data_IF_940502096293
#
_entry.id   IF_940502096293
#
_cell.length_a   1.000
_cell.length_b   1.000
_cell.length_c   1.000
_cell.angle_alpha   90.00
_cell.angle_beta   90.00
_cell.angle_gamma   90.00
#
_symmetry.space_group_name_H-M   'P 1'
#
loop_
_entity.id
_entity.type
_entity.pdbx_description
1 polymer ?
#
# COMPACT_ATOMS: atom_id res chain seq x y z
N UNK A 1 -6.28 -5.30 8.26
CA UNK A 1 -4.79 -6.08 9.16
C UNK A 1 -4.51 -5.27 10.16
N UNK A 2 -3.81 -3.83 9.65
CA UNK A 2 -3.51 -2.98 10.69
C UNK A 2 -4.26 -2.70 11.88
N UNK A 3 -5.35 -2.01 11.26
CA UNK A 3 -6.49 -1.78 12.72
C UNK A 3 -6.67 -3.23 13.33
N UNK A 4 -6.46 -4.52 13.02
CA UNK A 4 -6.31 -5.44 14.07
C UNK A 4 -5.33 -5.53 14.83
N UNK A 5 -4.31 -5.47 14.19
CA UNK A 5 -2.83 -4.85 15.37
C UNK A 5 -2.96 -4.27 16.16
N UNK A 6 -3.56 -2.89 15.58
CA UNK A 6 -3.64 -2.29 16.91
C UNK A 6 -4.85 -2.22 17.95
N UNK A 7 -6.06 -2.99 17.84
CA UNK A 7 -6.86 -3.25 18.52
C UNK A 7 -6.32 -4.28 19.81
N UNK A 8 -5.17 -5.09 18.88
CA UNK A 8 -4.73 -6.34 19.63
C UNK A 8 -3.53 -5.71 20.56
N UNK A 9 -3.30 -4.81 20.62
CA UNK A 9 -2.16 -4.13 21.59
C UNK A 9 -2.96 -2.79 22.47
N UNK A 10 -3.98 -2.09 21.90
CA UNK A 10 -4.72 -1.43 22.39
C UNK A 10 -5.09 -2.57 24.12
N UNK A 11 -5.96 -3.42 23.59
CA UNK A 11 -6.47 -4.63 24.31
C UNK A 11 -5.12 -5.05 25.59
N UNK A 12 -4.12 -5.34 25.03
CA UNK A 12 -2.88 -5.64 26.11
C UNK A 12 -2.41 -4.53 26.72
N UNK A 13 -2.98 -3.01 27.14
CA UNK A 13 -2.75 -1.94 27.65
C UNK A 13 -1.82 -1.44 26.83
N UNK A 14 -1.36 -1.21 25.92
CA UNK A 14 -0.81 0.04 24.90
C UNK A 14 -1.54 1.38 25.19
N UNK A 15 -0.62 2.39 25.73
CA UNK A 15 -0.90 3.61 26.05
C UNK A 15 -1.26 4.49 25.01
N UNK A 16 0.25 3.89 24.30
CA UNK A 16 0.11 4.84 22.91
C UNK A 16 1.05 3.80 21.87
N UNK A 17 0.72 4.06 20.68
CA UNK A 17 0.73 2.99 19.35
C UNK A 17 0.87 4.15 18.77
N UNK A 18 2.26 3.99 17.55
CA UNK A 18 3.41 4.90 16.64
C UNK A 18 3.44 3.82 15.45
N UNK A 19 2.70 3.68 14.59
CA UNK A 19 2.77 3.20 13.28
C UNK A 19 3.79 3.89 12.58
N UNK A 20 4.55 2.77 11.92
CA UNK A 20 5.70 3.76 10.70
C UNK A 20 5.87 2.46 9.99
N UNK A 21 5.56 2.67 8.49
CA UNK A 21 5.28 1.52 7.22
C UNK A 21 6.73 1.96 7.08
N UNK A 22 7.64 0.60 6.07
CA UNK A 22 8.79 0.50 5.72
C UNK A 22 8.41 1.11 4.41
N UNK A 23 8.00 1.02 3.75
CA UNK A 23 7.29 1.95 2.18
C UNK A 23 6.55 3.11 1.83
N UNK A 24 6.97 3.50 0.69
CA UNK A 24 5.88 4.73 0.50
C UNK A 24 4.33 4.17 0.63
N UNK A 25 3.33 5.32 0.50
CA UNK A 25 2.19 4.37 0.25
C UNK A 25 1.89 3.89 -1.25
N UNK A 26 1.24 2.92 -1.29
CA UNK A 26 0.71 2.59 -2.57
C UNK A 26 -0.27 3.66 -3.47
N UNK A 27 0.40 3.75 -4.60
CA UNK A 27 -0.64 4.39 -5.40
C UNK A 27 -1.05 3.96 -6.12
N UNK A 28 -0.97 3.35 -7.00
CA UNK A 28 -0.82 2.29 -8.29
C UNK A 28 -1.21 0.85 -7.95
N UNK A 29 -1.26 0.49 -9.15
CA UNK A 29 -1.19 -1.23 -9.24
C UNK A 29 0.12 -1.90 -9.61
N UNK A 30 0.53 -3.34 -9.35
CA UNK A 30 1.51 -3.49 -10.04
C UNK A 30 1.23 -4.40 -11.05
N UNK A 31 2.51 -4.57 -12.27
CA UNK A 31 1.91 -5.22 -13.38
C UNK A 31 2.90 -6.45 -13.58
N UNK A 32 3.88 -6.04 -12.86
CA UNK A 32 4.67 -7.09 -12.59
C UNK A 32 5.12 -8.30 -12.05
N UNK A 33 3.84 -8.45 -11.65
CA UNK A 33 3.75 -9.99 -10.35
C UNK A 33 4.02 -9.56 -8.79
N UNK A 34 4.02 -8.47 -8.17
CA UNK A 34 3.75 -8.32 -7.01
C UNK A 34 1.73 -7.75 -7.01
N UNK A 35 1.09 -8.57 -6.14
CA UNK A 35 -0.26 -8.54 -5.87
C UNK A 35 -0.23 -7.24 -5.09
N UNK A 36 -0.25 -6.05 -5.99
CA UNK A 36 -1.02 -4.68 -5.24
C UNK A 36 -2.16 -4.36 -6.18
N UNK A 37 -3.27 -4.57 -5.80
CA UNK A 37 -4.06 -4.50 -6.42
C UNK A 37 -4.74 -2.88 -7.43
N UNK A 38 -5.69 -2.89 -7.99
CA UNK A 38 -5.80 -2.10 -8.47
C UNK A 38 -6.75 -0.48 -7.30
N UNK A 39 -6.40 0.92 -8.06
CA UNK A 39 -6.38 2.02 -7.45
C UNK A 39 -7.59 2.00 -6.38
N UNK A 40 -8.49 1.45 -6.90
CA UNK A 40 -10.19 1.38 -6.25
C UNK A 40 -9.75 0.90 -5.06
N UNK A 41 -9.02 -0.29 -4.60
CA UNK A 41 -8.66 -1.03 -3.67
C UNK A 41 -7.74 -0.32 -2.83
N UNK A 42 -6.50 0.29 -3.60
CA UNK A 42 -5.89 1.00 -2.66
C UNK A 42 -6.15 1.79 -1.28
N UNK A 43 -6.13 1.57 -0.08
CA UNK A 43 -6.52 2.81 0.69
C UNK A 43 -5.86 4.13 1.27
N UNK A 44 -4.51 4.29 0.10
CA UNK A 44 -3.75 5.87 0.74
C UNK A 44 -4.40 6.34 -1.02
N UNK A 45 -5.15 5.82 -2.06
CA UNK A 45 -5.68 6.26 -3.16
C UNK A 45 -7.06 6.93 -2.70
N UNK A 46 -7.91 6.69 -1.43
CA UNK A 46 -9.36 7.05 -0.86
C UNK A 46 -8.92 7.68 0.16
N UNK A 47 -7.87 7.60 0.71
CA UNK A 47 -7.87 8.28 2.15
C UNK A 47 -6.43 9.55 2.52
N UNK A 48 -6.23 10.79 2.83
CA UNK A 48 -5.47 10.65 3.59
C UNK A 48 -4.42 10.17 4.73
N UNK A 49 -3.27 10.20 5.03
CA UNK A 49 -2.71 9.80 6.54
C UNK A 49 -3.05 10.16 7.51
N UNK A 50 -3.60 11.24 7.74
CA UNK A 50 -4.59 11.43 9.01
C UNK A 50 -5.97 10.74 9.16
N UNK A 51 -6.71 10.24 7.82
CA UNK A 51 -7.60 9.15 7.93
C UNK A 51 -7.52 8.35 8.13
N UNK A 52 -6.52 8.07 7.16
CA UNK A 52 -6.00 6.55 7.69
C UNK A 52 -5.83 5.81 9.21
N UNK A 53 -4.85 6.94 9.64
CA UNK A 53 -3.69 6.82 11.00
C UNK A 53 -5.37 6.59 12.15
N UNK A 54 -6.64 7.33 11.90
CA UNK A 54 -7.94 7.65 12.39
C UNK A 54 -8.50 6.16 12.02
N UNK A 55 -8.91 5.94 11.17
CA UNK A 55 -9.32 4.16 11.05
C UNK A 55 -8.45 3.72 12.15
N UNK A 56 -7.51 3.39 11.39
CA UNK A 56 -6.60 2.15 12.08
C UNK A 56 -6.88 1.86 13.65
N UNK A 57 -6.92 3.47 14.24
CA UNK A 57 -6.55 4.01 15.49
C UNK A 57 -5.44 3.81 16.43
N UNK A 58 -4.59 4.62 15.27
CA UNK A 58 -3.02 4.53 16.10
C UNK A 58 -3.32 6.18 16.29
N UNK A 59 -2.00 6.28 17.28
CA UNK A 59 -1.92 7.78 17.91
C UNK A 59 -1.00 8.43 16.43
N UNK A 60 -0.26 7.36 16.30
CA UNK A 60 0.62 8.02 14.56
C UNK A 60 0.65 7.43 13.97
N UNK A 61 0.78 7.83 12.27
CA UNK A 61 1.28 6.71 11.13
C UNK A 61 1.91 7.47 9.90
N UNK A 62 3.13 6.79 9.72
CA UNK A 62 4.16 7.37 9.39
C UNK A 62 4.39 6.65 7.92
N UNK A 63 4.83 6.64 6.78
CA UNK A 63 5.26 6.23 5.91
C UNK A 63 6.75 6.52 5.46
N UNK A 64 7.90 5.51 4.73
CA UNK A 64 8.58 5.98 4.31
C UNK A 64 8.76 6.57 3.08
N UNK A 65 9.62 8.12 3.19
CA UNK A 65 8.97 8.94 2.17
C UNK A 65 10.21 7.67 0.41
N UNK A 66 9.43 8.27 -0.73
CA UNK A 66 10.15 7.51 -1.51
C UNK A 66 11.09 8.18 -1.94
N UNK A 67 11.81 9.28 -1.67
CA UNK A 67 12.77 9.55 -2.12
C UNK A 67 14.26 8.78 -0.99
N UNK A 68 13.47 7.92 -0.25
CA UNK A 68 14.78 7.34 0.67
C UNK A 68 14.88 5.82 0.64
N UNK A 69 13.92 5.73 -0.71
CA UNK A 69 14.84 3.94 -1.29
C UNK A 69 15.77 3.66 -1.51
N UNK A 70 16.04 4.81 -2.60
CA UNK A 70 17.40 4.65 -2.78
C UNK A 70 18.50 4.67 -1.98
N UNK A 71 18.54 5.30 -0.43
CA UNK A 71 19.20 5.63 0.24
C UNK A 71 19.38 3.73 1.11
N UNK A 72 17.95 3.09 1.15
CA UNK A 72 18.27 2.32 1.72
C UNK A 72 19.02 1.08 0.72
N UNK A 73 19.15 0.81 -0.64
CA UNK A 73 19.52 0.10 -1.34
C UNK A 73 20.85 0.48 -2.06
N UNK A 74 21.54 1.81 -2.08
CA UNK A 74 22.36 2.45 -2.30
C UNK A 74 22.57 2.20 -4.01
N UNK A 75 21.54 2.41 -4.49
CA UNK A 75 21.24 2.00 -6.02
C UNK A 75 19.67 3.36 -6.54
N UNK A 76 19.69 3.91 -7.80
CA UNK A 76 18.41 3.80 -8.47
C UNK A 76 18.03 2.55 -9.18
N UNK A 77 18.86 1.73 -9.55
CA UNK A 77 18.13 1.02 -10.58
C UNK A 77 17.10 -0.38 -9.38
N UNK A 78 15.99 0.35 -9.56
CA UNK A 78 14.76 -0.30 -9.00
C UNK A 78 13.79 0.12 -9.31
N UNK A 79 12.22 -0.77 -9.29
CA UNK A 79 10.81 -0.39 -9.58
C UNK A 79 10.80 0.61 -8.95
N UNK A 80 10.05 1.74 -8.76
CA UNK A 80 9.27 2.34 -7.86
C UNK A 80 7.70 2.30 -8.34
N UNK A 81 7.03 2.10 -9.54
CA UNK A 81 5.63 2.39 -10.56
C UNK A 81 4.68 2.25 -9.37
N UNK A 82 4.47 1.57 -8.10
CA UNK A 82 3.33 1.41 -7.62
C UNK A 82 3.35 2.68 -6.48
N UNK A 83 4.69 3.45 -6.71
CA UNK A 83 4.38 4.33 -5.45
C UNK A 83 4.32 5.47 -6.49
N UNK A 84 4.98 5.88 -7.61
CA UNK A 84 4.71 6.99 -8.41
C UNK A 84 4.08 6.79 -9.77
N UNK A 85 4.00 5.72 -10.37
CA UNK A 85 2.82 5.87 -11.91
C UNK A 85 4.02 5.87 -12.76
N UNK A 86 5.23 5.53 -12.59
CA UNK A 86 6.77 5.68 -13.35
C UNK A 86 6.64 3.78 -14.09
N UNK A 87 6.17 3.00 -14.80
CA UNK A 87 6.40 1.56 -15.25
C UNK A 87 7.40 1.88 -16.26
N UNK A 88 8.67 0.94 -15.57
CA UNK A 88 9.60 0.54 -16.87
C UNK A 88 9.35 0.03 -18.37
N UNK A 89 8.53 -0.38 -18.64
CA UNK A 89 7.68 -0.70 -19.46
C UNK A 89 6.14 -0.07 -19.96
N UNK A 90 5.74 0.06 -21.26
CA UNK A 90 4.53 0.31 -21.71
C UNK A 90 3.09 -0.80 -21.03
N UNK A 91 2.11 -0.31 -20.08
CA UNK A 91 1.37 -0.97 -19.65
C UNK A 91 0.06 -0.48 -20.13
N UNK A 92 -0.91 -1.14 -20.17
CA UNK A 92 -2.06 -1.32 -19.95
C UNK A 92 -3.11 -0.29 -19.03
N UNK A 93 -3.01 0.85 -18.60
CA UNK A 93 -3.60 1.26 -17.48
C UNK A 93 -4.68 1.22 -17.66
N UNK A 94 -5.42 1.64 -18.69
CA UNK A 94 -7.16 1.76 -18.81
C UNK A 94 -8.03 0.83 -18.46
N UNK A 95 -7.09 -0.71 -18.37
CA UNK A 95 -7.96 -1.95 -18.30
C UNK A 95 -7.61 -2.41 -16.54
N UNK A 96 -8.27 -2.60 -15.44
CA UNK A 96 -8.73 -2.73 -14.27
C UNK A 96 -8.03 -4.28 -14.34
N UNK A 97 -6.95 -4.61 -13.59
CA UNK A 97 -5.68 -5.47 -13.35
C UNK A 97 -6.36 -6.72 -12.94
N UNK A 98 -7.90 -6.92 -12.26
CA UNK A 98 -8.13 -7.70 -12.12
C UNK A 98 -9.74 -7.86 -13.28
N UNK A 99 -9.86 -7.42 -14.23
CA UNK A 99 -10.78 -8.05 -15.65
C UNK A 99 -11.01 -8.94 -15.61
N UNK A 100 -10.07 -9.93 -15.71
CA UNK A 100 -10.28 -11.32 -15.81
C UNK A 100 -10.20 -12.18 -14.50
N UNK A 101 -10.30 -11.93 -13.53
CA UNK A 101 -10.55 -12.91 -12.21
C UNK A 101 -11.48 -12.99 -12.19
N UNK A 102 -12.08 -14.17 -11.57
CA UNK A 102 -13.10 -14.85 -10.97
C UNK A 102 -12.83 -15.37 -10.01
N UNK A 103 -14.02 -15.50 -9.19
CA UNK A 103 -14.05 -16.80 -7.89
C UNK A 103 -14.25 -18.32 -8.37
N UNK A 104 -13.81 -19.20 -7.93
CA UNK A 104 -14.13 -20.39 -8.22
C UNK A 104 -15.19 -20.90 -8.58
N UNK A 105 -16.28 -19.88 -7.58
CA UNK A 105 -17.09 -21.05 -7.47
C UNK A 105 -18.07 -20.40 -8.40
N UNK A 106 -17.67 -19.24 -9.42
CA UNK A 106 -18.16 -18.30 -10.20
C UNK A 106 -17.70 -19.18 -11.88
N UNK A 107 -16.51 -19.88 -11.49
CA UNK A 107 -16.29 -19.97 -13.08
C UNK A 107 -16.83 -21.39 -13.35
N UNK A 108 -17.28 -21.76 -14.84
CA UNK A 108 -17.98 -22.59 -15.05
C UNK A 108 -17.48 -23.21 -16.56
#
# INVERSE_FOLDING_TARGET
TSKRIVKLLRDAGAKEIHMRISAPPFLHPCYYGTDIDSEEHLIACKYTIPEITEMIGADSLGYLPKEKLGDLIESTDYCSACFDGEYPTPVMTNIPKNKFEQKISEAK
#
